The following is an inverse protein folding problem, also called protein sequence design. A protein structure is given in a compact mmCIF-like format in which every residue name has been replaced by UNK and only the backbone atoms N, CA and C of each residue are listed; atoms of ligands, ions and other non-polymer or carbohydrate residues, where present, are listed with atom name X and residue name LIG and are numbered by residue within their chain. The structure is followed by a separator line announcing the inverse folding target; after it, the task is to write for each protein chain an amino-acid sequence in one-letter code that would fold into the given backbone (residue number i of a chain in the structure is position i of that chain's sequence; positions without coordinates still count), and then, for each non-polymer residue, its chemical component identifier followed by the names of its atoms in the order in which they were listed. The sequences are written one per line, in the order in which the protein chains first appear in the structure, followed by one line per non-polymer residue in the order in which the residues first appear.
data_IF_727354215355
#
_entry.id   IF_727354215355
#
_cell.length_a   1.000
_cell.length_b   1.000
_cell.length_c   1.000
_cell.angle_alpha   90.00
_cell.angle_beta   90.00
_cell.angle_gamma   90.00
#
_symmetry.space_group_name_H-M   'P 1'
#
loop_
_entity.id
_entity.type
_entity.pdbx_description
1 polymer ?
#
# COMPACT_ATOMS: atom_id res chain seq x y z
N UNK A 1 2.69 -57.16 15.44
CA UNK A 1 3.19 -55.91 15.14
C UNK A 1 2.13 -54.66 14.80
N UNK A 2 1.18 -54.39 16.08
CA UNK A 2 0.20 -53.76 16.07
C UNK A 2 -0.05 -52.97 16.77
N UNK A 3 1.23 -52.44 17.45
CA UNK A 3 1.57 -51.15 18.40
C UNK A 3 1.38 -49.91 17.53
N UNK A 4 2.37 -49.88 16.36
CA UNK A 4 2.61 -48.94 15.92
C UNK A 4 1.65 -48.12 14.23
N UNK A 5 1.31 -48.95 14.13
CA UNK A 5 -0.19 -48.68 13.26
C UNK A 5 -1.51 -47.69 14.07
N UNK A 6 -1.28 -48.09 15.27
CA UNK A 6 -1.89 -46.82 15.90
C UNK A 6 -1.74 -45.51 15.95
N UNK A 7 -0.76 -45.23 16.20
CA UNK A 7 0.08 -43.97 16.77
C UNK A 7 0.08 -42.99 15.59
N UNK A 8 0.69 -44.25 14.59
CA UNK A 8 0.21 -43.34 12.70
C UNK A 8 -1.21 -42.66 12.78
N UNK A 9 -1.85 -43.42 12.42
CA UNK A 9 -3.41 -42.93 12.73
C UNK A 9 -3.53 -41.70 13.15
N UNK A 10 -3.26 -41.74 14.58
CA UNK A 10 -3.68 -40.74 15.82
C UNK A 10 -2.80 -39.34 15.35
N UNK A 11 -1.27 -39.39 14.32
CA UNK A 11 -0.35 -38.35 14.06
C UNK A 11 -1.01 -38.03 12.80
N UNK A 12 -1.83 -39.01 11.66
CA UNK A 12 -2.29 -38.32 10.70
C UNK A 12 -3.94 -37.45 10.64
N UNK A 13 -4.65 -38.05 11.48
CA UNK A 13 -5.57 -37.25 12.44
C UNK A 13 -5.32 -36.26 12.66
N UNK A 14 -4.45 -35.73 13.35
CA UNK A 14 -4.04 -34.42 13.65
C UNK A 14 -3.16 -33.44 12.62
N UNK A 15 -2.51 -34.09 12.00
CA UNK A 15 -1.80 -33.57 10.88
C UNK A 15 -3.36 -32.85 9.69
N UNK A 16 -4.32 -34.03 9.54
CA UNK A 16 -5.34 -33.64 8.72
C UNK A 16 -6.09 -32.23 9.42
N UNK A 17 -6.12 -32.45 10.61
CA UNK A 17 -6.93 -31.09 11.33
C UNK A 17 -6.14 -30.00 11.29
N UNK A 18 -5.23 -29.92 11.26
CA UNK A 18 -4.27 -28.69 10.83
C UNK A 18 -4.07 -28.59 9.33
N UNK A 19 -3.88 -29.30 8.53
CA UNK A 19 -4.26 -28.98 7.32
C UNK A 19 -5.20 -28.23 7.24
N UNK A 20 -6.46 -28.66 7.75
CA UNK A 20 -7.77 -28.10 7.41
C UNK A 20 -8.05 -26.38 7.96
N UNK A 21 -7.52 -26.16 9.32
CA UNK A 21 -7.26 -25.29 9.79
C UNK A 21 -6.27 -24.07 8.64
N UNK A 22 -5.36 -24.34 8.38
CA UNK A 22 -4.57 -23.80 7.20
C UNK A 22 -5.25 -23.66 6.10
N UNK A 23 -6.19 -24.22 5.54
CA UNK A 23 -7.15 -24.14 4.36
C UNK A 23 -8.37 -22.86 4.79
N UNK A 24 -8.43 -23.17 6.25
CA UNK A 24 -9.35 -22.02 6.32
C UNK A 24 -8.86 -20.85 6.64
N UNK A 25 -7.70 -20.59 6.96
CA UNK A 25 -7.27 -19.70 7.21
C UNK A 25 -6.50 -18.68 5.45
N UNK A 26 -6.52 -20.22 4.84
CA UNK A 26 -6.44 -19.67 3.12
C UNK A 26 -7.21 -18.90 2.45
N UNK A 27 -8.33 -19.82 2.57
CA UNK A 27 -10.03 -18.98 2.46
C UNK A 27 -10.29 -17.68 3.10
N UNK A 28 -10.23 -17.63 4.31
CA UNK A 28 -10.06 -16.15 4.38
C UNK A 28 -9.00 -14.90 4.60
N UNK A 29 -8.15 -15.29 3.93
CA UNK A 29 -7.05 -14.42 3.52
C UNK A 29 -7.80 -13.83 2.28
N UNK A 30 -8.01 -15.18 1.33
CA UNK A 30 -8.76 -14.87 0.27
C UNK A 30 -9.60 -14.43 0.40
N UNK A 31 -10.96 -14.56 0.87
CA UNK A 31 -11.73 -13.63 0.79
C UNK A 31 -11.51 -12.02 1.41
N UNK A 32 -10.86 -11.77 2.03
CA UNK A 32 -10.15 -10.62 2.49
C UNK A 32 -9.16 -9.59 1.36
N UNK A 33 -8.65 -10.19 0.29
CA UNK A 33 -8.13 -9.80 -0.39
C UNK A 33 -8.86 -9.86 -2.01
N UNK A 34 -10.12 -10.60 -1.95
CA UNK A 34 -11.16 -10.16 -2.81
C UNK A 34 -11.87 -8.81 -2.28
N UNK A 35 -12.30 -8.95 -1.04
CA UNK A 35 -13.31 -7.79 -0.56
C UNK A 35 -12.33 -6.76 -0.78
N UNK A 36 -11.11 -6.20 -0.60
CA UNK A 36 -10.67 -4.70 -0.73
C UNK A 36 -9.82 -4.86 -2.03
N UNK A 37 -9.49 -5.84 -3.04
CA UNK A 37 -9.23 -5.60 -4.47
C UNK A 37 -10.50 -5.01 -5.26
N UNK A 38 -11.66 -4.91 -4.91
CA UNK A 38 -12.71 -4.65 -5.33
C UNK A 38 -13.34 -3.36 -4.39
N UNK A 39 -12.62 -2.66 -3.85
CA UNK A 39 -12.82 -1.80 -2.66
C UNK A 39 -11.76 -0.42 -3.20
N UNK A 40 -12.05 0.49 -3.36
CA UNK A 40 -11.26 1.87 -3.38
C UNK A 40 -10.75 2.24 -2.35
N UNK A 41 -9.12 2.02 -2.25
CA UNK A 41 -8.56 2.24 -0.73
C UNK A 41 -9.24 3.49 -0.01
N UNK A 42 -9.80 5.09 -1.10
CA UNK A 42 -10.33 5.52 0.21
C UNK A 42 -11.54 5.74 0.68
N UNK A 43 -11.87 4.03 1.13
CA UNK A 43 -12.88 3.91 2.29
C UNK A 43 -12.05 2.80 3.35
N UNK A 44 -11.03 2.65 3.10
CA UNK A 44 -10.51 1.81 4.13
C UNK A 44 -10.55 2.67 5.65
N UNK A 45 -10.84 1.90 6.49
CA UNK A 45 -10.07 2.47 8.06
C UNK A 45 -9.22 2.12 8.07
N UNK A 46 -8.34 2.84 9.42
CA UNK A 46 -6.81 2.37 9.99
C UNK A 46 -6.70 1.06 9.93
N UNK A 47 -7.55 0.45 10.33
CA UNK A 47 -7.42 -0.89 11.24
C UNK A 47 -7.03 -2.04 10.02
N UNK A 48 -8.20 -1.57 9.24
CA UNK A 48 -8.01 -2.26 7.66
C UNK A 48 -7.14 -2.00 6.69
N UNK A 49 -6.70 -0.84 6.74
CA UNK A 49 -5.12 -0.72 6.14
C UNK A 49 -4.12 -1.06 7.18
N UNK A 50 -3.94 -1.32 8.15
CA UNK A 50 -3.00 -2.34 8.79
C UNK A 50 -3.32 -3.68 8.55
N UNK A 51 -3.90 -4.48 8.27
CA UNK A 51 -4.52 -5.58 8.24
C UNK A 51 -3.47 -5.70 7.01
N UNK A 52 -4.31 -4.85 6.19
CA UNK A 52 -3.61 -4.93 4.61
C UNK A 52 -2.07 -5.14 3.94
N UNK A 53 -1.88 -4.04 5.01
CA UNK A 53 -0.29 -3.84 4.86
C UNK A 53 0.21 -4.96 5.92
N UNK A 54 -0.42 -5.89 6.50
CA UNK A 54 0.89 -6.64 7.01
C UNK A 54 0.50 -8.29 6.58
N UNK A 55 -0.41 -8.51 5.62
CA UNK A 55 -1.22 -9.86 5.56
C UNK A 55 -0.93 -9.69 3.60
N UNK A 56 -1.30 -8.40 2.96
CA UNK A 56 -1.27 -8.24 1.68
C UNK A 56 -0.93 -7.14 1.15
N UNK A 57 0.29 -6.40 1.80
CA UNK A 57 1.25 -5.74 0.93
C UNK A 57 1.84 -6.79 0.03
N UNK A 58 1.60 -6.33 -1.32
CA UNK A 58 2.10 -6.94 -2.68
C UNK A 58 3.43 -6.86 -2.35
N UNK A 59 4.45 -7.76 -1.88
CA UNK A 59 6.09 -7.74 -1.97
C UNK A 59 6.53 -7.94 -3.51
N UNK A 60 6.68 -6.99 -3.89
CA UNK A 60 7.13 -6.77 -5.64
C UNK A 60 8.44 -7.38 -5.34
N UNK A 61 8.38 -8.93 -5.79
CA UNK A 61 9.31 -10.03 -5.65
C UNK A 61 9.61 -10.98 -6.70
N UNK A 62 8.82 -10.66 -7.41
CA UNK A 62 8.79 -11.58 -9.13
C UNK A 62 7.74 -11.94 -9.71
N UNK A 63 7.18 -10.93 -11.06
CA UNK A 63 7.99 -11.71 -12.44
C UNK A 63 8.63 -10.92 -13.70
N UNK A 64 9.29 -10.76 -13.80
CA UNK A 64 10.17 -10.34 -15.46
C UNK A 64 9.82 -9.35 -16.36
N UNK A 65 10.24 -8.39 -16.26
CA UNK A 65 11.39 -7.85 -17.59
C UNK A 65 11.34 -8.71 -19.01
N UNK A 66 10.01 -8.10 -19.68
CA UNK A 66 10.73 -7.87 -20.82
C UNK A 66 10.30 -6.69 -21.83
N UNK A 67 11.15 -5.67 -21.94
CA UNK A 67 11.07 -4.31 -22.38
C UNK A 67 10.57 -4.36 -24.23
N UNK A 68 9.82 -3.76 -24.72
CA UNK A 68 10.03 -3.18 -26.11
C UNK A 68 9.46 -1.69 -25.96
N UNK A 69 10.19 -0.91 -26.48
CA UNK A 69 10.23 0.36 -27.06
C UNK A 69 9.02 1.29 -27.45
N UNK A 70 8.88 2.51 -27.90
CA UNK A 70 8.36 3.16 -29.03
C UNK A 70 6.54 3.31 -29.43
N UNK A 71 6.01 4.29 -29.27
CA UNK A 71 6.07 5.62 -30.30
C UNK A 71 5.12 6.51 -29.52
N UNK A 72 5.29 7.43 -29.63
CA UNK A 72 4.64 8.95 -29.80
C UNK A 72 3.12 8.58 -30.40
N UNK A 73 2.03 9.69 -29.89
CA UNK A 73 1.33 10.72 -30.54
C UNK A 73 0.15 11.44 -29.24
N UNK A 74 -0.07 12.33 -29.53
CA UNK A 74 -0.87 13.13 -28.74
C UNK A 74 -2.39 13.05 -29.02
N UNK A 75 -3.16 12.98 -27.85
CA UNK A 75 -4.65 14.20 -27.74
C UNK A 75 -5.33 13.64 -26.76
N UNK A 76 -5.15 14.63 -25.72
CA UNK A 76 -6.97 14.66 -24.76
C UNK A 76 -7.43 13.34 -24.89
N UNK A 77 -7.52 13.59 -23.01
CA UNK A 77 -8.69 12.97 -22.47
C UNK A 77 -8.38 12.71 -20.89
N UNK A 78 -9.36 13.46 -19.89
CA UNK A 78 -8.72 13.10 -18.24
C UNK A 78 -9.04 11.43 -18.00
N UNK A 79 -8.57 11.22 -16.74
CA UNK A 79 -9.19 10.67 -15.97
C UNK A 79 -9.22 10.85 -14.37
N UNK A 80 -10.28 11.29 -14.10
CA UNK A 80 -11.14 10.88 -12.58
C UNK A 80 -9.71 10.42 -11.74
N UNK A 81 -9.76 11.31 -10.71
CA UNK A 81 -9.85 10.66 -9.01
C UNK A 81 -9.62 9.42 -8.70
N UNK A 82 -9.01 8.48 -8.06
CA UNK A 82 -9.01 7.75 -7.37
C UNK A 82 -7.88 7.27 -6.91
N UNK A 83 -7.16 8.29 -5.64
CA UNK A 83 -5.64 7.95 -5.30
C UNK A 83 -5.66 6.20 -4.08
N UNK A 84 -5.78 5.34 -4.85
CA UNK A 84 -5.53 4.14 -4.17
C UNK A 84 -3.62 4.05 -3.99
N UNK A 85 -4.43 2.96 -3.09
CA UNK A 85 -2.79 2.78 -1.95
C UNK A 85 -1.36 3.15 -2.69
N UNK A 86 -0.70 4.12 -2.36
CA UNK A 86 0.77 4.66 -2.86
C UNK A 86 1.41 3.65 -2.77
N UNK A 87 1.68 2.32 -3.43
CA UNK A 87 2.69 1.82 -3.52
C UNK A 87 3.15 2.52 -4.57
N UNK A 88 3.89 3.73 -4.56
CA UNK A 88 5.04 4.47 -5.53
C UNK A 88 6.33 4.04 -5.21
N UNK A 89 7.11 3.15 -5.19
CA UNK A 89 8.38 3.60 -5.62
C UNK A 89 8.25 3.52 -7.01
N UNK A 90 8.00 4.58 -7.32
CA UNK A 90 8.99 5.44 -8.70
C UNK A 90 9.19 7.10 -8.28
N UNK A 91 10.49 7.48 -8.68
CA UNK A 91 10.81 8.69 -8.61
C UNK A 91 10.06 9.47 -10.08
N UNK A 92 8.58 10.02 -9.12
CA UNK A 92 8.06 10.84 -9.87
C UNK A 92 7.96 12.19 -8.91
N UNK A 93 8.44 13.08 -9.17
CA UNK A 93 8.31 14.03 -8.28
C UNK A 93 6.71 14.43 -8.30
N UNK A 94 5.92 14.35 -7.12
CA UNK A 94 4.74 14.82 -7.69
C UNK A 94 4.40 16.20 -6.13
N UNK A 95 3.91 17.11 -7.08
CA UNK A 95 3.74 18.19 -6.08
C UNK A 95 2.66 17.91 -4.69
N UNK A 96 2.83 18.35 -3.59
CA UNK A 96 1.65 17.66 -2.63
C UNK A 96 1.04 19.22 -2.39
N UNK A 97 -0.60 19.28 -2.26
CA UNK A 97 -1.14 20.34 -2.04
C UNK A 97 -2.03 20.09 -0.36
N UNK A 98 -1.72 20.87 0.10
CA UNK A 98 -2.54 20.93 1.55
C UNK A 98 -3.13 22.27 1.46
N UNK A 99 -4.53 22.03 2.26
CA UNK A 99 -5.58 22.86 2.43
C UNK A 99 -5.75 23.00 4.18
N UNK A 100 -5.64 24.65 4.77
CA UNK A 100 -4.94 24.77 6.00
C UNK A 100 -6.08 26.36 6.33
N UNK A 101 -6.29 25.93 7.60
CA UNK A 101 -6.94 27.01 8.11
C UNK A 101 -5.95 28.87 8.32
N UNK A 102 -5.97 29.88 8.05
CA UNK A 102 -5.34 30.98 7.91
C UNK A 102 -4.47 30.49 9.25
N UNK A 103 -2.91 31.15 9.33
CA UNK A 103 -1.81 30.85 10.73
C UNK A 103 -0.86 30.57 9.85
N UNK A 104 0.00 30.67 10.91
CA UNK A 104 2.34 30.60 10.64
C UNK A 104 2.10 29.26 11.12
N UNK A 105 2.51 28.53 9.89
CA UNK A 105 2.89 27.07 9.61
C UNK A 105 4.62 26.98 9.32
N UNK A 106 4.84 26.00 10.30
CA UNK A 106 6.30 24.87 9.90
C UNK A 106 5.70 24.04 9.26
N UNK A 107 6.40 23.87 8.21
CA UNK A 107 6.89 22.72 6.79
C UNK A 107 7.86 22.26 6.77
N UNK A 108 8.27 20.77 7.16
CA UNK A 108 9.14 20.36 7.24
C UNK A 108 9.41 18.95 5.94
N UNK A 109 10.12 18.73 4.93
CA UNK A 109 10.22 17.98 4.20
C UNK A 109 11.85 17.07 4.71
N UNK A 110 11.91 15.75 4.27
CA UNK A 110 13.06 15.15 4.77
C UNK A 110 13.36 14.04 3.59
N UNK A 111 14.26 13.94 3.08
CA UNK A 111 15.07 12.69 2.01
C UNK A 111 14.91 11.55 2.81
N UNK A 112 15.70 10.82 2.22
CA UNK A 112 15.81 9.18 2.37
C UNK A 112 17.75 9.08 3.07
N UNK A 113 18.26 10.14 2.71
CA UNK A 113 19.66 10.59 2.99
C UNK A 113 19.40 11.10 4.27
N UNK A 114 18.00 11.69 4.85
CA UNK A 114 18.30 12.06 6.41
C UNK A 114 18.49 13.37 5.98
N UNK A 115 18.64 14.07 5.14
CA UNK A 115 18.21 15.59 4.36
C UNK A 115 17.10 15.72 5.16
N UNK A 116 17.36 17.16 5.96
CA UNK A 116 15.95 18.00 6.06
C UNK A 116 16.13 19.44 6.12
N UNK A 117 14.88 19.35 5.21
CA UNK A 117 14.75 21.55 5.08
C UNK A 117 13.55 21.54 5.67
N UNK A 118 13.04 22.62 6.46
CA UNK A 118 12.01 23.47 7.42
C UNK A 118 12.09 24.76 6.52
N UNK A 119 11.10 24.81 5.98
CA UNK A 119 10.13 26.88 6.11
C UNK A 119 8.99 26.86 7.06
N UNK A 120 9.26 28.41 7.50
CA UNK A 120 8.32 28.72 8.27
C UNK A 120 7.38 29.89 6.93
N UNK A 121 5.62 29.51 7.09
CA UNK A 121 5.12 30.70 6.05
C UNK A 121 3.94 30.67 6.93
N UNK A 122 3.41 32.16 6.95
CA UNK A 122 2.37 32.52 7.18
C UNK A 122 0.93 32.49 5.78
N UNK A 123 0.40 32.09 6.06
CA UNK A 123 -0.86 31.98 5.02
C UNK A 123 -1.82 32.54 5.23
N UNK A 124 -2.64 33.53 4.60
CA UNK A 124 -3.75 34.07 4.67
C UNK A 124 -4.96 33.84 4.24
N UNK A 125 -6.08 34.19 4.51
CA UNK A 125 -7.62 33.30 3.72
C UNK A 125 -7.78 33.54 2.83
N UNK A 126 -7.66 32.50 1.64
CA UNK A 126 -7.58 32.26 0.14
C UNK A 126 -6.46 32.46 -0.09
N UNK A 127 -5.37 32.65 0.68
CA UNK A 127 -4.18 32.48 -0.19
C UNK A 127 -2.97 31.05 -0.53
N UNK A 128 -2.35 31.06 -1.73
CA UNK A 128 -1.71 29.88 -1.66
C UNK A 128 0.09 30.23 -1.73
N UNK A 129 0.44 29.03 -1.72
CA UNK A 129 2.01 29.39 -0.81
C UNK A 129 2.68 28.32 -1.28
N UNK A 130 3.60 28.17 -2.92
CA UNK A 130 4.45 26.81 -3.32
C UNK A 130 5.13 27.09 -2.90
N UNK A 131 5.81 25.86 -1.95
CA UNK A 131 6.42 25.63 -1.34
C UNK A 131 7.55 24.54 -2.00
N UNK A 132 9.35 24.90 -2.27
CA UNK A 132 10.09 23.70 -3.36
C UNK A 132 11.55 23.05 -2.45
N UNK A 133 11.16 22.05 -1.87
CA UNK A 133 12.54 21.72 -1.39
C UNK A 133 13.40 20.84 -2.42
N UNK A 134 14.51 21.35 -1.99
CA UNK A 134 16.16 21.00 -2.40
C UNK A 134 16.95 20.29 -1.57
N UNK A 135 16.20 18.97 -1.54
CA UNK A 135 17.11 17.67 -0.50
C UNK A 135 17.63 16.38 -0.98
#
# INVERSE_FOLDING_TARGET
MCFNELEEEDSERLSAAFASIVNLMNQATKECEKYYSFMAACKCKEHEIKHICRYHGRQAGETELESSEEERTETSVAPSQAQTCQQRTRQASEDIYIEVSPGTYSVTATSEDMVQQTHVVDVDAGQSVDLTFVL
#
